data_IF_557157881857
#
_entry.id   IF_557157881857
#
_cell.length_a   1.000
_cell.length_b   1.000
_cell.length_c   1.000
_cell.angle_alpha   90.00
_cell.angle_beta   90.00
_cell.angle_gamma   90.00
#
_symmetry.space_group_name_H-M   'P 1'
#
loop_
_entity.id
_entity.type
_entity.pdbx_description
1 polymer ?
#
# COMPACT_ATOMS: atom_id res chain seq x y z
N UNK A 1 6.46 28.32 -13.63
CA UNK A 1 6.16 27.21 -12.95
C UNK A 1 5.59 28.15 -11.28
N UNK A 2 3.85 28.04 -10.72
CA UNK A 2 3.99 28.32 -9.44
C UNK A 2 4.39 27.77 -8.15
N UNK A 3 5.03 27.91 -7.40
CA UNK A 3 5.08 27.06 -6.20
C UNK A 3 4.10 26.06 -5.97
N UNK A 4 4.26 25.12 -5.75
CA UNK A 4 3.53 23.51 -5.49
C UNK A 4 2.89 24.33 -3.81
N UNK A 5 1.45 24.39 -4.14
CA UNK A 5 0.69 24.54 -2.98
C UNK A 5 0.86 23.70 -1.45
N UNK A 6 0.73 24.01 -0.52
CA UNK A 6 1.02 23.15 0.69
C UNK A 6 0.11 21.56 -0.01
N UNK A 7 0.87 20.53 0.64
CA UNK A 7 -0.09 19.67 0.58
C UNK A 7 0.30 18.53 2.15
N UNK A 8 -1.14 18.54 2.50
CA UNK A 8 -1.69 17.85 3.56
C UNK A 8 -2.30 16.44 3.31
N UNK A 9 -1.63 15.30 4.08
CA UNK A 9 -1.78 13.90 3.84
C UNK A 9 -2.84 13.31 5.34
N UNK A 10 -4.02 13.21 4.96
CA UNK A 10 -4.82 12.67 5.97
C UNK A 10 -4.46 11.17 6.13
N UNK A 11 -3.63 10.06 7.02
CA UNK A 11 -3.14 9.09 6.24
C UNK A 11 -3.21 8.31 8.00
N UNK A 12 -3.45 6.90 7.74
CA UNK A 12 -2.97 5.71 8.95
C UNK A 12 -2.14 5.01 8.22
N UNK A 13 -1.48 4.55 9.43
CA UNK A 13 0.04 3.70 9.62
C UNK A 13 -0.21 2.69 8.93
N UNK A 14 -1.32 1.80 9.41
CA UNK A 14 -1.44 0.50 9.19
C UNK A 14 -1.77 -0.34 7.44
N UNK A 15 -2.50 1.22 7.28
CA UNK A 15 -3.08 0.90 5.67
C UNK A 15 -2.67 1.19 4.69
N UNK A 16 -2.14 0.24 3.36
CA UNK A 16 -1.47 0.33 2.31
C UNK A 16 -2.12 1.54 1.10
N UNK A 17 -3.29 2.28 1.65
CA UNK A 17 -3.55 3.01 0.52
C UNK A 17 -3.15 4.95 0.34
N UNK A 18 -3.00 4.93 2.37
CA UNK A 18 -2.11 6.32 2.44
C UNK A 18 -0.24 5.80 2.21
N UNK A 19 0.35 4.83 2.33
CA UNK A 19 1.48 4.49 1.44
C UNK A 19 1.55 4.71 0.17
N UNK A 20 0.46 4.39 -0.82
CA UNK A 20 0.74 4.62 -2.18
C UNK A 20 0.94 6.23 -2.05
N UNK A 21 0.39 7.01 -1.79
CA UNK A 21 0.27 8.59 -1.53
C UNK A 21 1.97 9.00 -1.31
N UNK A 22 2.20 8.43 -0.13
CA UNK A 22 3.16 8.89 0.70
C UNK A 22 4.23 8.48 -0.58
N UNK A 23 4.49 7.17 -1.07
CA UNK A 23 5.43 6.72 -2.09
C UNK A 23 5.74 7.77 -2.96
N UNK A 24 4.51 8.20 -3.63
CA UNK A 24 4.38 9.22 -4.95
C UNK A 24 4.73 10.97 -4.19
N UNK A 25 4.42 11.32 -3.01
CA UNK A 25 5.07 12.25 -2.37
C UNK A 25 6.62 12.14 -2.47
N UNK A 26 7.17 10.95 -2.03
CA UNK A 26 8.61 11.13 -1.68
C UNK A 26 9.74 10.96 -3.01
N UNK A 27 8.93 10.30 -3.81
CA UNK A 27 9.68 10.51 -5.49
C UNK A 27 9.44 11.70 -5.77
N UNK A 28 8.48 12.12 -5.85
CA UNK A 28 8.55 13.71 -6.26
C UNK A 28 9.14 15.05 -5.42
N UNK A 29 9.93 14.36 -3.99
CA UNK A 29 10.67 15.06 -3.19
C UNK A 29 9.74 16.17 -2.63
N UNK A 30 8.42 16.02 -2.78
CA UNK A 30 7.79 17.15 -2.35
C UNK A 30 7.63 17.42 -1.05
N UNK A 31 7.26 18.56 -0.21
CA UNK A 31 6.85 18.74 1.32
C UNK A 31 5.64 18.56 1.28
N UNK A 32 5.23 17.68 2.40
CA UNK A 32 3.94 17.50 2.78
C UNK A 32 3.91 17.75 4.40
N UNK A 33 2.52 17.68 4.94
CA UNK A 33 2.33 17.93 6.54
C UNK A 33 1.11 16.01 6.55
N UNK A 34 1.53 15.53 7.60
CA UNK A 34 0.46 14.25 7.78
C UNK A 34 -0.30 14.72 8.95
N UNK A 35 -1.81 14.41 8.68
CA UNK A 35 -2.44 14.07 9.68
C UNK A 35 -2.63 12.71 10.03
N UNK A 36 -2.17 12.04 11.10
CA UNK A 36 -2.57 10.40 11.72
C UNK A 36 -3.59 10.27 12.22
N UNK A 37 -4.76 9.48 11.29
CA UNK A 37 -5.95 8.98 11.82
C UNK A 37 -6.01 7.57 12.05
N UNK A 38 -6.15 6.95 13.35
CA UNK A 38 -6.35 6.17 14.05
C UNK A 38 -7.34 5.20 13.18
N UNK A 39 -7.51 4.06 13.02
CA UNK A 39 -8.29 3.40 12.40
C UNK A 39 -9.21 2.45 13.19
N UNK A 40 -8.69 2.33 14.02
CA UNK A 40 -9.18 1.32 15.52
C UNK A 40 -9.77 2.26 16.01
N UNK A 41 -9.62 3.54 16.92
CA UNK A 41 -10.12 4.50 17.36
C UNK A 41 -10.83 5.95 16.22
N UNK A 42 -11.13 5.51 15.09
CA UNK A 42 -11.67 6.54 14.58
C UNK A 42 -12.46 8.27 15.13
N UNK A 43 -11.25 8.85 15.10
CA UNK A 43 -11.83 10.58 16.24
C UNK A 43 -13.02 10.76 15.34
N UNK A 44 -13.86 11.18 15.94
CA UNK A 44 -15.51 11.71 15.68
C UNK A 44 -15.21 13.04 14.54
N UNK A 45 -14.61 13.84 14.63
CA UNK A 45 -14.15 15.10 13.29
C UNK A 45 -13.79 14.45 12.31
N UNK A 46 -13.26 13.40 12.34
CA UNK A 46 -13.24 12.64 10.94
C UNK A 46 -14.02 11.66 10.15
N UNK A 47 -14.72 12.40 9.67
CA UNK A 47 -15.91 11.95 8.69
C UNK A 47 -14.88 11.49 7.11
N UNK A 48 -14.25 11.92 7.28
CA UNK A 48 -13.44 11.05 5.47
C UNK A 48 -13.20 9.59 5.39
N UNK A 49 -12.31 9.22 4.52
CA UNK A 49 -11.90 7.67 4.16
C UNK A 49 -10.48 8.08 4.56
N UNK A 50 -9.00 7.33 4.66
CA UNK A 50 -7.92 7.36 4.40
C UNK A 50 -7.53 6.28 2.94
N UNK A 51 -7.00 7.20 2.23
CA UNK A 51 -6.12 8.52 2.23
C UNK A 51 -6.93 9.50 1.98
N UNK A 52 -6.91 10.81 2.44
CA UNK A 52 -7.23 11.97 1.86
C UNK A 52 -6.62 12.96 1.92
N UNK A 53 -6.24 13.57 0.45
CA UNK A 53 -5.39 14.57 0.59
C UNK A 53 -5.86 15.91 -0.25
N UNK A 54 -5.22 17.30 0.95
CA UNK A 54 -5.83 18.76 0.69
C UNK A 54 -4.13 19.26 0.22
N UNK A 55 -5.42 19.67 -0.73
CA UNK A 55 -3.83 20.52 -1.75
C UNK A 55 -4.58 22.25 -1.57
N UNK A 56 -3.51 22.80 -1.34
CA UNK A 56 -3.91 24.22 -0.74
C UNK A 56 -4.09 24.52 0.61
N UNK A 57 -4.41 25.91 0.74
CA UNK A 57 -4.81 26.27 1.99
C UNK A 57 -3.82 26.46 2.95
N UNK A 58 -4.12 27.06 4.21
CA UNK A 58 -3.26 26.82 5.65
C UNK A 58 -2.58 26.02 6.08
N UNK A 59 -2.00 25.85 6.84
CA UNK A 59 -1.22 24.62 7.73
C UNK A 59 -2.51 24.35 8.27
N UNK A 60 -3.10 22.50 8.04
CA UNK A 60 -4.05 22.06 8.70
C UNK A 60 -3.62 21.54 10.18
N UNK A 61 -4.82 21.07 11.33
CA UNK A 61 -4.46 20.67 12.62
C UNK A 61 -5.61 19.46 12.40
N UNK A 62 -5.40 18.37 13.15
CA UNK A 62 -6.44 17.76 13.67
C UNK A 62 -7.85 18.66 13.71
N UNK A 63 -9.02 17.99 12.88
CA UNK A 63 -10.08 19.37 13.23
C UNK A 63 -10.48 20.02 12.91
N UNK A 64 -9.04 20.47 12.11
CA UNK A 64 -9.42 22.10 11.50
C UNK A 64 -10.48 21.75 9.78
N UNK A 65 -11.12 23.15 9.44
CA UNK A 65 -11.58 23.15 8.56
C UNK A 65 -10.64 23.37 7.08
N UNK A 66 -10.92 23.53 6.40
CA UNK A 66 -10.52 23.44 5.12
C UNK A 66 -10.40 24.52 4.48
N UNK A 67 -9.16 25.38 4.24
CA UNK A 67 -9.57 26.67 3.45
C UNK A 67 -10.45 26.83 1.97
N UNK A 68 -11.00 28.08 1.95
CA UNK A 68 -11.66 28.22 0.81
C UNK A 68 -10.94 27.88 -0.59
N UNK A 69 -9.86 28.23 -0.64
CA UNK A 69 -8.84 27.55 -1.67
C UNK A 69 -8.23 26.47 -1.70
N UNK A 70 -8.34 25.74 -1.01
CA UNK A 70 -7.76 24.32 -0.92
C UNK A 70 -9.05 23.13 -1.29
N UNK A 71 -8.25 22.40 -2.15
CA UNK A 71 -8.99 21.33 -2.39
C UNK A 71 -8.48 19.74 -2.09
N UNK A 72 -10.13 19.06 -1.39
CA UNK A 72 -9.76 17.84 -0.93
C UNK A 72 -9.73 16.65 -1.78
N UNK A 73 -8.93 15.78 -1.93
CA UNK A 73 -8.66 14.38 -3.26
C UNK A 73 -8.89 13.45 -2.10
N UNK A 74 -10.14 12.35 -2.26
CA UNK A 74 -9.76 11.27 -2.01
C UNK A 74 -9.79 10.16 -2.87
N UNK A 75 -9.47 8.74 -2.39
CA UNK A 75 -9.01 7.74 -3.43
C UNK A 75 -7.69 7.83 -3.97
N UNK A 76 -6.94 6.71 -3.46
CA UNK A 76 -5.20 6.81 -3.58
C UNK A 76 -4.98 7.05 -4.60
N UNK A 77 -5.74 6.10 -6.17
CA UNK A 77 -5.18 6.27 -7.54
C UNK A 77 -5.57 6.96 -7.88
N UNK A 78 -6.28 8.24 -7.82
CA UNK A 78 -6.42 9.64 -8.31
C UNK A 78 -5.55 10.24 -7.23
N UNK A 79 -5.35 10.59 -6.29
CA UNK A 79 -4.37 10.54 -5.33
C UNK A 79 -3.00 10.62 -6.11
N UNK A 80 -2.89 9.56 -6.48
CA UNK A 80 -1.41 9.06 -7.51
C UNK A 80 -1.43 10.30 -8.83
N UNK A 81 -2.43 9.92 -9.33
CA UNK A 81 -2.55 10.49 -11.03
C UNK A 81 -2.20 11.93 -10.33
N UNK A 82 -2.81 12.09 -9.82
CA UNK A 82 -3.35 14.17 -9.49
C UNK A 82 -1.48 14.60 -9.05
N UNK A 83 -0.57 13.75 -8.28
CA UNK A 83 0.82 14.23 -7.74
C UNK A 83 1.86 13.82 -9.28
N UNK A 84 1.12 13.00 -9.91
CA UNK A 84 2.41 12.88 -11.35
C UNK A 84 1.96 14.24 -11.96
N UNK A 85 0.30 14.92 -11.85
CA UNK A 85 0.07 15.62 -12.86
C UNK A 85 0.96 17.23 -12.39
N UNK A 86 0.72 17.68 -10.92
CA UNK A 86 1.34 18.76 -10.27
C UNK A 86 2.50 18.43 -10.29
N UNK A 87 3.15 17.48 -10.08
CA UNK A 87 5.24 17.11 -10.37
C UNK A 87 5.43 16.07 -11.82
N UNK A 88 5.95 17.15 -13.11
CA UNK A 88 5.59 16.50 -14.25
C UNK A 88 7.39 15.90 -14.56
N UNK A 89 8.06 16.68 -13.74
CA UNK A 89 9.38 16.98 -13.23
C UNK A 89 9.70 15.74 -12.73
N UNK A 90 9.41 14.68 -11.88
CA UNK A 90 9.61 14.03 -10.95
C UNK A 90 9.26 12.21 -11.78
N UNK A 91 8.64 12.17 -13.06
CA UNK A 91 8.36 11.63 -14.15
C UNK A 91 7.59 10.34 -13.01
N UNK A 92 6.85 10.12 -12.51
CA UNK A 92 5.97 9.34 -11.53
C UNK A 92 5.04 8.96 -12.73
N UNK A 93 5.21 9.06 -13.89
CA UNK A 93 4.55 8.23 -15.00
C UNK A 93 5.50 8.40 -16.33
N UNK A 94 5.54 7.38 -17.02
CA UNK A 94 6.60 7.76 -18.59
C UNK A 94 6.22 8.46 -19.04
N UNK A 95 7.11 9.29 -20.01
CA UNK A 95 6.71 10.14 -20.89
C UNK A 95 5.48 9.12 -22.38
N UNK A 96 6.37 8.41 -22.37
CA UNK A 96 5.31 7.47 -23.68
C UNK A 96 3.97 6.88 -23.05
N UNK A 97 2.85 7.50 -24.16
CA UNK A 97 1.83 6.94 -23.80
C UNK A 97 1.17 6.08 -23.58
N UNK A 98 1.38 5.01 -24.15
CA UNK A 98 1.60 2.92 -24.52
C UNK A 98 2.21 2.96 -23.09
N UNK A 99 3.04 3.15 -22.14
CA UNK A 99 3.65 2.78 -21.65
C UNK A 99 2.84 3.44 -19.97
N UNK A 100 2.87 5.07 -20.10
CA UNK A 100 1.12 5.47 -19.37
C UNK A 100 0.40 4.39 -19.26
N UNK A 101 -0.09 3.68 -20.52
CA UNK A 101 -1.35 2.72 -20.27
C UNK A 101 -1.36 1.47 -19.59
N UNK A 102 -0.09 1.27 -20.03
CA UNK A 102 0.04 -0.04 -19.23
C UNK A 102 0.38 -0.10 -17.83
N UNK A 103 0.78 0.70 -17.33
CA UNK A 103 0.84 1.65 -15.78
C UNK A 103 -0.45 1.52 -15.05
N UNK A 104 -1.35 2.39 -16.12
CA UNK A 104 -2.82 2.29 -15.67
C UNK A 104 -3.32 0.83 -15.64
N UNK A 105 -2.99 -0.20 -16.73
CA UNK A 105 -3.69 -1.88 -16.70
C UNK A 105 -3.17 -2.36 -15.25
N UNK A 106 -2.09 -2.08 -15.31
CA UNK A 106 -1.12 -2.83 -14.43
C UNK A 106 -1.97 -2.63 -12.76
N UNK A 107 -1.86 -1.11 -12.06
CA UNK A 107 -2.41 -1.02 -11.34
C UNK A 107 -4.56 -1.41 -10.93
N UNK A 108 -4.93 -0.73 -12.40
CA UNK A 108 -6.01 -1.27 -12.34
C UNK A 108 -6.44 -2.75 -11.99
N UNK A 109 -5.69 -3.96 -12.94
CA UNK A 109 -5.98 -5.34 -12.81
C UNK A 109 -5.31 -5.78 -11.68
N UNK A 110 -4.37 -5.15 -10.55
CA UNK A 110 -4.47 -5.35 -9.20
C UNK A 110 -5.74 -5.15 -8.39
N UNK A 111 -6.25 -3.64 -8.45
CA UNK A 111 -7.60 -3.82 -7.82
C UNK A 111 -8.75 -4.62 -8.13
N UNK A 112 -9.01 -4.82 -9.60
CA UNK A 112 -9.90 -6.16 -9.89
C UNK A 112 -9.76 -7.45 -9.62
N UNK A 113 -8.23 -7.43 -9.01
CA UNK A 113 -7.58 -8.94 -8.87
C UNK A 113 -7.61 -9.51 -7.53
N UNK A 114 -7.13 -10.74 -8.04
CA UNK A 114 -7.19 -11.78 -6.51
C UNK A 114 -5.78 -11.15 -5.82
N UNK A 115 -5.21 -10.14 -5.65
CA UNK A 115 -4.52 -9.15 -4.57
C UNK A 115 -4.93 -7.56 -4.62
N UNK A 116 -6.21 -7.73 -5.36
CA UNK A 116 -7.09 -6.08 -4.87
C UNK A 116 -7.46 -6.25 -3.14
N UNK A 117 -8.58 -5.23 -2.97
CA UNK A 117 -8.99 -5.11 -1.21
C UNK A 117 -9.40 -6.51 -0.97
N UNK A 118 -9.31 -7.91 -1.33
CA UNK A 118 -10.58 -8.93 -0.78
C UNK A 118 -9.45 -9.91 -0.70
N UNK A 119 -8.07 -10.06 -0.83
CA UNK A 119 -6.90 -11.52 -0.97
C UNK A 119 -6.39 -11.24 -0.18
N UNK A 120 -5.39 -10.56 0.11
CA UNK A 120 -4.31 -9.83 1.11
C UNK A 120 -5.03 -10.13 2.85
N UNK A 121 -5.93 -9.22 2.67
CA UNK A 121 -7.26 -9.21 3.94
C UNK A 121 -7.69 -10.30 4.15
N UNK A 122 -8.53 -10.71 2.79
CA UNK A 122 -9.23 -12.48 3.27
C UNK A 122 -8.01 -13.79 3.62
N UNK A 123 -6.97 -13.48 3.03
CA UNK A 123 -5.99 -14.47 3.21
C UNK A 123 -5.59 -14.18 4.83
N UNK A 124 -5.56 -13.26 5.74
CA UNK A 124 -4.87 -12.77 6.94
C UNK A 124 -5.78 -13.17 8.11
N UNK A 125 -7.39 -12.30 7.17
CA UNK A 125 -8.45 -12.10 8.24
C UNK A 125 -9.94 -13.08 7.89
N UNK A 126 -9.42 -13.42 6.88
CA UNK A 126 -11.37 -13.54 6.37
C UNK A 126 -11.27 -15.52 5.12
N UNK A 127 -10.00 -16.48 5.85
CA UNK A 127 -10.45 -17.45 5.42
C UNK A 127 -9.74 -18.14 3.95
N UNK A 128 -9.44 -16.86 3.43
CA UNK A 128 -9.05 -17.22 1.67
C UNK A 128 -8.07 -17.93 1.91
N UNK A 129 -7.89 -19.16 1.19
CA UNK A 129 -6.96 -20.50 0.56
C UNK A 129 -5.77 -19.76 0.56
N UNK A 130 -4.41 -20.64 0.82
CA UNK A 130 -3.21 -20.36 0.18
C UNK A 130 -3.18 -20.39 -1.18
N UNK A 131 -4.13 -21.56 -1.96
CA UNK A 131 -3.49 -21.98 -3.05
C UNK A 131 -4.00 -20.55 -3.77
N UNK A 132 -5.15 -19.61 -3.56
CA UNK A 132 -6.00 -18.67 -4.21
C UNK A 132 -4.72 -17.25 -4.33
N UNK A 133 -3.73 -17.01 -2.63
CA UNK A 133 -3.64 -16.26 -2.50
C UNK A 133 -2.10 -16.23 -3.24
N UNK A 134 -1.82 -17.34 -3.55
CA UNK A 134 -0.49 -17.42 -4.31
C UNK A 134 -1.05 -17.28 -6.14
N UNK A 135 -2.06 -18.22 -6.38
CA UNK A 135 -2.61 -18.17 -7.33
C UNK A 135 -2.51 -16.72 -7.88
N UNK A 136 -2.84 -15.62 -7.23
CA UNK A 136 -3.10 -14.21 -7.31
C UNK A 136 -1.63 -13.52 -7.57
N UNK A 137 -0.52 -14.35 -6.17
CA UNK A 137 0.65 -13.67 -6.77
C UNK A 137 1.52 -14.33 -8.09
N UNK A 138 0.79 -15.01 -8.56
CA UNK A 138 1.58 -15.80 -9.82
C UNK A 138 1.26 -15.01 -10.80
N UNK A 139 -0.27 -14.80 -10.91
CA UNK A 139 -1.01 -13.70 -12.18
C UNK A 139 -0.13 -12.51 -11.70
N UNK A 140 0.48 -11.76 -10.37
CA UNK A 140 0.70 -10.49 -10.29
C UNK A 140 2.21 -10.93 -11.10
N UNK A 141 2.70 -11.61 -10.36
CA UNK A 141 4.22 -11.49 -10.89
C UNK A 141 4.38 -11.65 -12.30
N UNK A 142 3.32 -12.47 -13.11
CA UNK A 142 3.31 -12.73 -15.12
C UNK A 142 3.08 -11.51 -15.82
N UNK A 143 2.94 -10.39 -15.03
CA UNK A 143 2.87 -9.21 -15.53
C UNK A 143 3.91 -7.90 -15.29
N UNK A 144 4.88 -8.64 -14.39
CA UNK A 144 6.27 -8.24 -14.48
C UNK A 144 6.99 -8.01 -15.40
N UNK A 145 7.79 -7.32 -15.92
CA UNK A 145 9.14 -7.23 -17.26
C UNK A 145 9.96 -8.17 -16.16
N UNK A 146 11.08 -8.98 -17.30
CA UNK A 146 12.12 -9.77 -16.54
C UNK A 146 12.91 -9.01 -15.57
N UNK A 147 12.58 -7.38 -15.87
CA UNK A 147 14.05 -6.93 -14.53
C UNK A 147 13.09 -5.58 -14.41
N UNK A 148 13.52 -4.65 -13.84
CA UNK A 148 12.83 -3.65 -13.28
C UNK A 148 11.42 -3.42 -12.47
N UNK A 149 10.58 -2.14 -13.30
CA UNK A 149 9.52 -2.27 -11.86
C UNK A 149 8.45 -2.73 -12.75
N UNK A 150 7.05 -2.22 -12.68
CA UNK A 150 6.11 -2.31 -13.59
C UNK A 150 5.44 -2.08 -14.67
N UNK A 151 6.42 -1.28 -15.24
CA UNK A 151 6.26 -0.85 -16.82
C UNK A 151 7.90 -0.41 -16.50
N UNK A 152 9.14 -1.52 -16.40
CA UNK A 152 10.01 -0.92 -16.70
C UNK A 152 10.99 0.26 -15.38
N UNK A 153 10.85 1.51 -16.10
CA UNK A 153 11.14 2.22 -14.62
C UNK A 153 10.23 2.34 -13.75
N UNK A 154 10.84 3.04 -12.46
CA UNK A 154 9.54 3.11 -11.38
C UNK A 154 8.32 4.16 -11.64
N UNK A 155 7.43 4.00 -10.97
CA UNK A 155 6.00 4.66 -11.81
C UNK A 155 5.07 4.55 -10.65
N UNK A 156 4.01 5.18 -10.31
CA UNK A 156 2.92 5.08 -9.77
C UNK A 156 2.23 3.98 -9.51
N UNK A 157 2.30 3.21 -10.80
CA UNK A 157 2.20 1.95 -11.14
C UNK A 157 2.33 1.06 -9.44
N UNK A 158 3.94 0.74 -9.39
CA UNK A 158 4.75 0.33 -8.14
C UNK A 158 4.52 1.29 -6.37
N UNK A 159 3.82 2.25 -6.88
CA UNK A 159 3.64 3.00 -5.66
C UNK A 159 2.11 2.35 -5.32
N UNK A 160 1.20 1.68 -6.17
CA UNK A 160 -0.05 1.29 -5.39
C UNK A 160 -0.41 -0.37 -5.32
N UNK A 161 0.79 -0.79 -5.85
CA UNK A 161 1.06 -2.14 -5.26
C UNK A 161 2.07 -2.37 -4.12
N UNK A 162 3.41 -1.61 -4.24
CA UNK A 162 4.10 -2.19 -3.07
C UNK A 162 3.85 -2.10 -1.65
N UNK A 163 2.73 -1.33 -1.33
CA UNK A 163 2.38 -0.87 -0.19
C UNK A 163 1.51 -2.63 0.44
N UNK A 164 1.06 -3.04 -0.43
CA UNK A 164 0.12 -4.25 -0.02
C UNK A 164 0.87 -5.46 0.25
N UNK A 165 2.10 -5.51 -1.05
CA UNK A 165 3.36 -6.59 -0.93
C UNK A 165 4.10 -6.22 0.32
N UNK A 166 4.37 -5.74 0.63
CA UNK A 166 5.29 -4.96 2.06
C UNK A 166 4.42 -5.52 3.18
N UNK A 167 3.26 -5.15 3.28
CA UNK A 167 2.37 -5.39 4.78
C UNK A 167 1.62 -7.16 4.61
N UNK A 168 1.68 -7.84 3.22
CA UNK A 168 1.67 -9.55 2.92
C UNK A 168 3.06 -10.09 3.80
N UNK A 169 3.61 -9.50 2.98
CA UNK A 169 5.50 -9.70 3.83
C UNK A 169 5.65 -9.90 5.04
N UNK A 170 5.54 -8.69 5.97
CA UNK A 170 5.34 -8.36 7.33
C UNK A 170 4.58 -9.35 7.97
N UNK A 171 2.89 -9.60 7.67
CA UNK A 171 2.27 -9.54 8.22
C UNK A 171 2.13 -12.17 8.69
N UNK A 172 2.78 -12.41 7.33
CA UNK A 172 3.47 -13.59 7.38
C UNK A 172 4.90 -13.71 7.88
N UNK A 173 5.36 -12.74 8.08
CA UNK A 173 7.09 -13.35 8.94
C UNK A 173 6.20 -12.91 10.32
N UNK A 174 5.60 -12.55 10.56
CA UNK A 174 5.89 -12.10 12.21
C UNK A 174 4.42 -12.91 12.65
N UNK A 175 3.54 -13.51 11.55
CA UNK A 175 2.58 -14.06 11.50
C UNK A 175 0.97 -13.61 12.44
N UNK A 176 1.18 -12.45 11.46
CA UNK A 176 0.14 -11.44 12.33
C UNK A 176 -1.33 -12.02 11.30
N UNK A 177 -2.17 -12.47 11.09
CA UNK A 177 -3.68 -12.94 11.25
C UNK A 177 -4.16 -13.63 12.21
N UNK A 178 -5.74 -13.98 11.34
CA UNK A 178 -6.61 -14.50 12.74
C UNK A 178 -6.25 -16.53 12.15
N UNK A 179 -5.29 -16.75 11.35
CA UNK A 179 -4.28 -17.93 11.49
C UNK A 179 -3.81 -18.55 12.50
N UNK A 180 -3.58 -19.31 12.01
CA UNK A 180 -2.06 -19.81 12.90
C UNK A 180 -0.99 -19.36 12.86
N UNK A 181 0.14 -18.61 13.71
CA UNK A 181 1.26 -17.78 13.21
C UNK A 181 2.04 -19.09 12.62
N UNK A 182 2.14 -20.22 12.67
CA UNK A 182 2.83 -21.49 12.05
C UNK A 182 2.36 -21.56 10.18
N UNK A 183 0.98 -21.76 10.19
CA UNK A 183 0.53 -21.20 8.54
C UNK A 183 1.23 -20.02 7.72
N UNK A 184 1.05 -18.96 8.42
CA UNK A 184 1.17 -17.54 7.77
C UNK A 184 3.22 -18.05 7.85
N UNK A 185 4.13 -18.44 8.54
CA UNK A 185 4.77 -18.66 8.45
C UNK A 185 5.21 -19.55 7.68
N UNK A 186 4.54 -20.61 7.04
CA UNK A 186 4.86 -21.76 6.21
C UNK A 186 4.53 -20.61 5.06
N UNK A 187 3.54 -19.88 4.69
CA UNK A 187 3.35 -19.49 3.74
C UNK A 187 4.55 -17.91 3.40
N UNK A 188 4.80 -17.20 4.47
CA UNK A 188 6.06 -16.71 3.99
C UNK A 188 7.14 -17.34 3.46
N UNK A 189 7.43 -18.35 4.11
CA UNK A 189 8.95 -19.40 3.53
C UNK A 189 8.58 -19.33 1.85
N UNK A 190 7.21 -20.20 1.76
CA UNK A 190 6.99 -20.32 0.23
C UNK A 190 7.09 -19.35 -0.70
N UNK A 191 6.90 -18.42 -0.23
CA UNK A 191 6.82 -17.03 -1.20
C UNK A 191 8.00 -16.03 -1.03
N UNK A 192 8.58 -15.89 0.37
CA UNK A 192 9.48 -14.96 0.49
C UNK A 192 10.97 -15.27 0.66
N UNK A 193 11.03 -16.79 1.08
CA UNK A 193 12.47 -17.31 0.84
C UNK A 193 12.73 -17.65 -0.03
N UNK A 194 14.67 -17.03 -0.22
CA UNK A 194 15.06 -18.02 -1.51
C UNK A 194 14.88 -19.41 -1.85
N UNK A 195 15.14 -19.88 -0.32
CA UNK A 195 15.01 -21.31 -0.67
C UNK A 195 13.48 -22.26 -1.17
N UNK A 196 12.56 -21.44 -1.22
CA UNK A 196 11.33 -21.94 -1.99
C UNK A 196 11.33 -22.30 -3.22
N UNK A 197 12.48 -21.93 -4.34
CA UNK A 197 13.02 -22.38 -5.05
C UNK A 197 12.56 -21.59 -6.35
N UNK A 198 12.29 -21.46 -7.67
CA UNK A 198 12.42 -20.48 -8.52
C UNK A 198 10.81 -19.28 -9.04
N UNK A 199 9.94 -20.18 -8.42
CA UNK A 199 8.57 -19.63 -8.10
C UNK A 199 7.92 -18.63 -8.23
N UNK A 200 8.76 -17.93 -7.33
CA UNK A 200 8.64 -16.61 -6.88
C UNK A 200 9.76 -15.42 -7.17
N UNK A 201 10.66 -15.77 -7.28
CA UNK A 201 11.90 -15.43 -7.38
C UNK A 201 11.75 -13.64 -8.31
N UNK A 202 10.92 -13.77 -8.94
CA UNK A 202 11.21 -12.36 -9.89
C UNK A 202 10.10 -11.57 -9.26
N UNK A 203 9.25 -12.06 -8.22
CA UNK A 203 8.52 -11.27 -7.00
C UNK A 203 9.27 -10.63 -5.91
N UNK A 204 10.22 -11.44 -5.39
CA UNK A 204 11.17 -11.38 -4.24
C UNK A 204 11.86 -10.11 -4.95
N UNK A 205 12.62 -10.08 -6.20
CA UNK A 205 13.22 -9.27 -6.53
C UNK A 205 13.00 -7.80 -6.19
N UNK A 206 11.56 -7.95 -7.35
CA UNK A 206 10.78 -6.49 -7.37
C UNK A 206 10.07 -6.26 -6.07
N UNK A 207 10.57 -7.24 -5.15
CA UNK A 207 10.26 -6.56 -3.77
C UNK A 207 11.74 -5.52 -2.92
N UNK A 208 12.63 -6.04 -3.53
CA UNK A 208 13.81 -5.87 -3.09
C UNK A 208 14.43 -4.38 -3.89
N UNK A 209 14.04 -4.17 -5.15
CA UNK A 209 14.40 -3.38 -6.37
C UNK A 209 13.96 -2.09 -5.20
N UNK A 210 12.64 -2.54 -5.04
CA UNK A 210 11.86 -1.51 -4.59
C UNK A 210 11.73 -0.71 -2.92
N UNK A 211 12.89 -1.95 -2.62
CA UNK A 211 12.81 -1.97 -0.78
C UNK A 211 14.56 -0.69 -0.72
N UNK A 212 14.94 -1.22 -2.05
CA UNK A 212 16.47 -0.13 -2.32
C UNK A 212 15.84 1.50 -2.50
N UNK A 213 14.84 1.73 -2.52
CA UNK A 213 14.47 2.96 -2.95
C UNK A 213 14.36 3.65 -1.70
N UNK A 214 15.06 5.11 -1.62
CA UNK A 214 15.30 6.17 -0.67
C UNK A 214 13.77 6.46 -0.24
N UNK A 215 12.84 6.66 -0.81
CA UNK A 215 11.09 6.70 -0.95
C UNK A 215 10.65 5.93 0.13
N UNK A 216 10.95 4.29 -0.06
CA UNK A 216 10.30 3.40 1.17
C UNK A 216 11.28 3.44 2.17
N UNK A 217 12.52 4.24 2.31
CA UNK A 217 12.70 3.76 3.29
C UNK A 217 12.34 5.11 4.08
N UNK A 218 11.50 6.00 4.01
CA UNK A 218 10.85 7.39 4.56
C UNK A 218 9.55 6.86 4.51
N UNK A 219 8.78 6.11 3.77
CA UNK A 219 7.19 6.06 3.65
C UNK A 219 7.22 4.53 4.69
N UNK A 220 7.98 3.73 4.59
CA UNK A 220 7.47 1.95 5.43
C UNK A 220 8.31 2.19 6.92
N UNK A 221 7.32 2.00 7.40
CA UNK A 221 7.47 1.79 9.35
C UNK A 221 6.85 0.22 9.20
N UNK A 222 7.58 -0.68 9.42
CA UNK A 222 7.52 -2.22 9.86
C UNK A 222 7.15 -2.56 11.40
N UNK A 223 7.61 -1.19 11.72
CA UNK A 223 7.69 -1.62 13.38
C UNK A 223 6.48 -1.21 13.89
N UNK A 224 5.72 0.23 13.72
CA UNK A 224 4.48 0.62 14.11
C UNK A 224 3.74 -0.06 12.96
N UNK A 225 3.36 -0.17 12.14
CA UNK A 225 2.34 -1.15 11.12
C UNK A 225 2.14 -2.54 12.02
N UNK A 226 3.18 -3.52 12.57
CA UNK A 226 3.20 -4.58 12.99
C UNK A 226 2.52 -4.07 14.25
N UNK A 227 2.95 -3.43 14.92
CA UNK A 227 1.83 -2.90 15.96
C UNK A 227 0.68 -2.69 15.77
N UNK A 228 0.44 -2.29 14.93
CA UNK A 228 -1.19 -1.54 14.37
C UNK A 228 -2.22 -2.85 14.45
N UNK A 229 -1.26 -3.99 13.33
CA UNK A 229 -2.00 -5.07 13.21
C UNK A 229 -2.16 -6.23 14.40
N UNK A 230 -0.68 -6.10 15.71
CA UNK A 230 -1.23 -6.86 17.34
C UNK A 230 -2.53 -6.31 17.24
N UNK A 231 -3.07 -4.93 17.71
CA UNK A 231 -4.02 -4.16 17.92
C UNK A 231 -4.90 -4.83 17.69
N UNK A 232 -4.98 -5.00 16.34
CA UNK A 232 -6.15 -5.03 15.70
C UNK A 232 -6.48 -6.72 15.83
N UNK A 233 -5.52 -7.56 15.69
CA UNK A 233 -5.71 -8.71 15.94
C UNK A 233 -6.44 -9.27 17.51
N UNK A 234 -5.79 -8.66 18.34
CA UNK A 234 -6.31 -8.51 19.87
C UNK A 234 -7.71 -7.87 20.37
N UNK A 235 -8.06 -6.99 19.15
CA UNK A 235 -9.55 -6.39 19.25
C UNK A 235 -10.31 -7.83 18.71
N UNK A 236 -9.98 -8.06 17.41
CA UNK A 236 -11.14 -9.23 16.70
C UNK A 236 -11.23 -9.89 17.58
N UNK A 237 -10.00 -10.54 18.22
CA UNK A 237 -10.01 -12.06 19.18
C UNK A 237 -10.56 -11.98 19.88
N UNK A 238 -10.91 -10.60 21.13
CA UNK A 238 -11.72 -10.41 22.09
C UNK A 238 -13.32 -10.16 21.69
N UNK A 239 -13.91 -9.85 20.49
CA UNK A 239 -14.89 -10.05 20.07
C UNK A 239 -15.38 -11.35 19.49
N UNK A 240 -14.55 -12.63 19.27
CA UNK A 240 -15.13 -13.30 18.83
C UNK A 240 -13.90 -14.06 18.83
N UNK A 241 -13.91 -14.93 20.30
CA UNK A 241 -12.49 -16.00 20.79
C UNK A 241 -12.58 -17.17 19.78
N UNK A 242 -13.72 -17.22 19.04
CA UNK A 242 -13.89 -19.00 18.50
C UNK A 242 -13.37 -18.59 16.73
N UNK A 243 -12.65 -17.10 16.43
CA UNK A 243 -11.99 -16.63 15.13
C UNK A 243 -10.67 -16.99 15.45
N UNK A 244 -10.40 -18.08 16.32
CA UNK A 244 -8.59 -18.76 16.56
C UNK A 244 -8.39 -19.21 16.25
N UNK A 245 -8.93 -19.87 14.77
CA UNK A 245 -8.74 -20.90 13.90
C UNK A 245 -8.97 -21.05 12.81
N UNK A 246 -9.29 -20.22 11.50
CA UNK A 246 -9.44 -20.03 9.94
C UNK A 246 -9.00 -21.36 9.79
N UNK A 247 -9.55 -22.43 9.11
CA UNK A 247 -9.05 -23.29 8.47
C UNK A 247 -7.85 -23.28 7.33
N UNK A 248 -7.05 -23.91 6.90
CA UNK A 248 -6.41 -23.89 5.96
C UNK A 248 -6.28 -23.84 4.81
#
# INVERSE_FOLDING_TARGET
MSEPKRITLYAAVDSPYPHRVRLAIEEAKATYDTIVIDLLDKPEWYAQKVPYLVYGGSKLQPGGALSADAVGIPESLVILEFIADIFPNAHLLPADPTLRARARLFYSGLEAGPLGKGSVLGFLFQGTPLEDLLAGLDKFQSKLPPTGFAVGEWSIADAATLPVLLRLQLALKEGLGLRRPEDLKEAHAAIFEPESGPRFARLRQYIDDNLARPSVARSWDPAATKAKFEQRIKIVRAKDPTATSMPH
#
